data_IF_364311816790
#
_entry.id   IF_364311816790
#
_cell.length_a   1.000
_cell.length_b   1.000
_cell.length_c   1.000
_cell.angle_alpha   90.00
_cell.angle_beta   90.00
_cell.angle_gamma   90.00
#
_symmetry.space_group_name_H-M   'P 1'
#
loop_
_entity.id
_entity.type
_entity.pdbx_description
1 polymer ?
#
# COMPACT_ATOMS: atom_id res chain seq x y z
N UNK A 1 8.87 -15.27 -2.20
CA UNK A 1 8.24 -15.65 -1.01
C UNK A 1 6.60 -15.99 -0.93
N UNK A 2 6.13 -16.61 0.41
CA UNK A 2 4.89 -16.51 0.63
C UNK A 2 4.28 -14.75 1.14
N UNK A 3 3.28 -14.15 0.70
CA UNK A 3 2.94 -13.02 1.28
C UNK A 3 2.91 -13.14 2.70
N UNK A 4 2.39 -14.30 3.76
CA UNK A 4 2.75 -13.95 5.12
C UNK A 4 3.99 -13.69 5.48
N UNK A 5 5.02 -14.50 5.17
CA UNK A 5 6.16 -14.10 4.86
C UNK A 5 6.75 -12.94 5.52
N UNK A 6 6.61 -11.87 3.87
CA UNK A 6 6.45 -11.13 4.03
C UNK A 6 6.26 -9.87 5.39
N UNK A 7 4.36 -10.12 5.09
CA UNK A 7 4.01 -9.89 6.28
C UNK A 7 4.75 -9.86 7.97
N UNK A 8 4.92 -11.44 8.03
CA UNK A 8 5.77 -11.55 9.56
C UNK A 8 7.25 -10.61 9.39
N UNK A 9 8.23 -10.32 8.28
CA UNK A 9 9.21 -9.11 8.76
C UNK A 9 8.80 -7.74 8.27
N UNK A 10 7.34 -7.30 8.22
CA UNK A 10 7.08 -6.43 8.23
C UNK A 10 6.64 -6.05 9.65
N UNK A 11 6.23 -6.90 10.42
CA UNK A 11 5.40 -7.24 11.71
C UNK A 11 6.87 -6.97 12.56
N UNK A 12 7.52 -7.72 12.40
CA UNK A 12 9.00 -8.00 13.66
C UNK A 12 9.94 -6.43 13.19
N UNK A 13 9.63 -5.70 11.76
CA UNK A 13 9.79 -4.88 11.79
C UNK A 13 9.66 -3.15 12.47
N UNK A 14 8.63 -3.21 12.92
CA UNK A 14 7.35 -2.77 13.38
C UNK A 14 7.74 -2.97 14.78
N UNK A 15 7.70 -3.97 15.35
CA UNK A 15 7.57 -4.49 16.78
C UNK A 15 8.81 -4.48 17.19
N UNK A 16 10.14 -4.70 16.64
CA UNK A 16 11.48 -4.73 17.12
C UNK A 16 12.10 -3.56 16.46
N UNK A 17 12.48 -2.49 17.73
CA UNK A 17 13.29 -1.46 17.56
C UNK A 17 14.43 -1.33 16.99
N UNK A 18 15.10 -2.42 17.03
CA UNK A 18 16.33 -2.60 16.42
C UNK A 18 16.87 -3.22 14.88
N UNK A 19 15.42 -4.09 14.52
CA UNK A 19 15.01 -4.65 13.24
C UNK A 19 14.91 -3.28 12.40
N UNK A 20 14.16 -2.26 13.35
CA UNK A 20 13.86 -0.84 12.61
C UNK A 20 15.10 0.14 12.86
N UNK A 21 15.79 0.29 13.23
CA UNK A 21 17.13 0.92 13.05
C UNK A 21 18.04 0.15 11.96
N UNK A 22 17.97 -0.66 12.11
CA UNK A 22 18.77 -1.44 10.89
C UNK A 22 18.59 -0.81 9.43
N UNK A 23 16.99 -1.07 9.31
CA UNK A 23 16.34 -0.87 8.08
C UNK A 23 16.33 0.69 7.96
N UNK A 24 16.46 1.11 8.68
CA UNK A 24 16.28 2.75 8.24
C UNK A 24 17.62 3.20 8.00
N UNK A 25 18.71 2.69 8.38
CA UNK A 25 20.27 2.72 7.58
C UNK A 25 20.42 2.23 6.61
N UNK A 26 19.09 1.36 5.41
CA UNK A 26 19.09 0.86 4.30
C UNK A 26 19.25 2.28 3.16
N UNK A 27 19.34 2.64 2.35
CA UNK A 27 19.10 3.52 1.74
C UNK A 27 18.98 3.11 0.20
N UNK A 28 19.07 1.58 -0.45
CA UNK A 28 19.18 0.94 -1.41
C UNK A 28 18.20 -0.10 -1.26
N UNK A 29 17.35 -0.71 -2.14
CA UNK A 29 17.03 -1.83 -2.13
C UNK A 29 17.60 -2.84 -1.98
N UNK A 30 18.85 -3.12 -2.40
CA UNK A 30 20.03 -3.70 -2.33
C UNK A 30 20.48 -3.93 -1.09
N UNK A 31 20.66 -2.80 -0.55
CA UNK A 31 20.81 -3.23 1.12
C UNK A 31 20.07 -3.67 2.32
N UNK A 32 18.15 -2.89 1.96
CA UNK A 32 17.65 -3.56 2.50
C UNK A 32 17.37 -5.05 2.51
N UNK A 33 17.05 -5.59 0.61
CA UNK A 33 17.25 -7.39 0.78
C UNK A 33 18.10 -7.69 1.61
N UNK A 34 19.52 -7.44 1.37
CA UNK A 34 20.66 -7.96 2.26
C UNK A 34 20.46 -7.92 3.61
N UNK A 35 19.61 -6.90 4.32
CA UNK A 35 20.11 -6.35 5.94
C UNK A 35 18.51 -7.46 5.85
N UNK A 36 17.96 -7.54 5.23
CA UNK A 36 16.44 -9.03 5.61
C UNK A 36 16.76 -10.24 5.39
N UNK A 37 17.57 -10.88 4.75
CA UNK A 37 18.80 -11.99 4.34
C UNK A 37 19.73 -12.56 5.55
N UNK A 38 19.83 -11.05 6.06
CA UNK A 38 20.88 -11.27 7.32
C UNK A 38 19.90 -11.53 8.59
N UNK A 39 18.79 -11.38 8.38
CA UNK A 39 17.99 -11.27 9.43
C UNK A 39 17.27 -12.65 9.31
N UNK A 40 17.24 -13.42 8.55
CA UNK A 40 16.56 -15.01 8.01
C UNK A 40 15.44 -15.01 7.42
N UNK A 41 15.08 -13.83 6.30
CA UNK A 41 13.82 -13.19 5.94
C UNK A 41 14.43 -13.74 4.29
N UNK A 42 14.18 -14.69 3.45
CA UNK A 42 14.67 -14.25 2.41
C UNK A 42 13.72 -13.52 1.22
N UNK A 43 13.87 -12.43 1.29
CA UNK A 43 13.61 -11.03 0.72
C UNK A 43 13.90 -10.87 -0.74
N UNK A 44 13.34 -11.03 -1.56
CA UNK A 44 13.54 -10.92 -3.19
C UNK A 44 13.39 -9.03 -3.34
N UNK A 45 14.17 -9.04 -4.76
CA UNK A 45 14.09 -7.88 -5.19
C UNK A 45 12.40 -7.43 -6.19
N UNK A 46 12.20 -8.96 -6.68
CA UNK A 46 10.46 -8.65 -6.86
C UNK A 46 9.60 -8.50 -5.61
N UNK A 47 9.64 -9.10 -4.73
CA UNK A 47 8.89 -8.88 -3.27
C UNK A 47 9.01 -7.15 -2.79
N UNK A 48 9.88 -6.59 -3.14
CA UNK A 48 10.20 -5.71 -2.89
C UNK A 48 9.96 -4.32 -3.70
N UNK A 49 9.82 -4.78 -5.23
CA UNK A 49 8.89 -4.23 -6.46
C UNK A 49 7.37 -4.33 -6.08
N UNK A 50 6.76 -5.70 -5.94
CA UNK A 50 5.54 -5.66 -5.45
C UNK A 50 4.71 -4.67 -4.58
N UNK A 51 5.80 -4.51 -3.58
CA UNK A 51 5.25 -3.79 -2.30
C UNK A 51 5.72 -2.07 -2.66
N UNK A 52 6.08 -1.54 -3.19
CA UNK A 52 6.50 -0.45 -4.18
C UNK A 52 5.07 -0.08 -4.37
N UNK A 53 4.54 -0.95 -5.69
CA UNK A 53 3.86 -1.17 -6.48
C UNK A 53 2.33 -1.28 -5.48
N UNK A 54 2.15 -2.22 -4.86
CA UNK A 54 0.91 -2.04 -4.28
C UNK A 54 0.60 -0.59 -3.47
N UNK A 55 1.70 0.00 -2.77
CA UNK A 55 1.71 1.19 -2.26
C UNK A 55 1.23 2.40 -2.87
N UNK A 56 1.99 2.47 -4.28
CA UNK A 56 1.53 3.41 -5.38
C UNK A 56 0.48 3.19 -5.54
N UNK A 57 0.06 2.29 -5.76
CA UNK A 57 -1.75 2.03 -6.53
C UNK A 57 -2.29 2.56 -5.19
N UNK A 58 -2.24 2.37 -3.64
CA UNK A 58 -2.93 2.57 -2.64
C UNK A 58 -2.83 4.01 -2.61
N UNK A 59 -1.79 4.54 -2.85
CA UNK A 59 -1.56 6.29 -2.70
C UNK A 59 -2.51 6.57 -3.90
N UNK A 60 -2.66 6.54 -4.84
CA UNK A 60 -3.21 6.43 -5.88
C UNK A 60 -4.62 6.94 -5.86
N UNK A 61 -5.19 5.60 -5.32
CA UNK A 61 -6.95 5.36 -4.76
C UNK A 61 -7.00 6.56 -3.58
N UNK A 62 -6.55 6.83 -2.49
CA UNK A 62 -6.63 7.63 -1.68
C UNK A 62 -6.33 9.19 -2.02
N UNK A 63 -5.98 9.26 -3.12
CA UNK A 63 -5.53 10.37 -3.76
C UNK A 63 -7.02 10.84 -4.57
N UNK A 64 -7.67 9.75 -5.67
CA UNK A 64 -8.46 9.64 -6.03
C UNK A 64 -9.73 10.04 -5.13
N UNK A 65 -9.68 9.36 -4.16
CA UNK A 65 -11.10 9.57 -2.77
C UNK A 65 -10.80 10.81 -2.48
N UNK A 66 -9.83 11.52 -2.33
CA UNK A 66 -9.58 13.30 -1.57
C UNK A 66 -10.33 13.40 -2.74
N UNK A 67 -10.94 13.36 -3.93
CA UNK A 67 -10.74 13.93 -4.96
C UNK A 67 -12.52 14.34 -5.12
N UNK A 68 -13.45 12.94 -4.60
CA UNK A 68 -14.41 12.41 -4.80
C UNK A 68 -15.39 13.10 -3.35
N UNK A 69 -16.25 14.03 -4.09
CA UNK A 69 -17.33 13.99 -2.58
C UNK A 69 -18.70 12.86 -2.54
N UNK A 70 -18.35 12.25 -1.40
CA UNK A 70 -19.21 11.09 -0.57
C UNK A 70 -20.75 11.81 -0.88
N UNK A 71 -21.23 11.54 -1.67
CA UNK A 71 -22.77 11.73 -1.49
C UNK A 71 -23.06 10.49 -0.99
N UNK A 72 -24.56 10.99 -0.18
CA UNK A 72 -25.57 9.79 0.15
C UNK A 72 -26.06 9.00 -1.17
N UNK A 73 -26.69 7.55 -0.65
CA UNK A 73 -27.70 7.02 -1.59
C UNK A 73 -28.61 7.70 -2.49
N UNK A 74 -29.29 8.61 -1.21
CA UNK A 74 -30.58 9.07 -1.41
C UNK A 74 -30.26 10.93 -2.59
N UNK A 75 -29.13 11.34 -2.47
CA UNK A 75 -28.73 12.48 -3.29
C UNK A 75 -28.31 11.78 -4.68
N UNK A 76 -27.51 10.77 -4.77
CA UNK A 76 -27.58 9.62 -6.01
C UNK A 76 -28.11 9.32 -6.69
N UNK A 77 -29.15 9.00 -5.84
CA UNK A 77 -30.56 8.36 -6.69
C UNK A 77 -31.38 9.79 -7.06
N UNK A 78 -31.31 10.47 -6.28
CA UNK A 78 -31.82 12.40 -6.79
C UNK A 78 -31.09 12.99 -8.09
N UNK A 79 -29.88 12.91 -8.33
CA UNK A 79 -28.95 12.60 -9.42
C UNK A 79 -29.44 12.22 -10.42
N UNK A 80 -29.68 11.30 -10.16
CA UNK A 80 -29.41 9.85 -11.53
C UNK A 80 -31.64 10.01 -11.72
N UNK A 81 -32.26 10.69 -11.11
CA UNK A 81 -33.43 10.88 -11.53
C UNK A 81 -33.90 12.55 -12.38
N UNK A 82 -32.93 13.49 -11.84
CA UNK A 82 -32.97 14.45 -12.57
C UNK A 82 -32.09 14.50 -14.43
N UNK A 83 -31.15 14.13 -14.17
CA UNK A 83 -30.36 13.54 -15.61
C UNK A 83 -31.53 12.78 -16.37
N UNK A 84 -32.36 11.62 -15.87
CA UNK A 84 -33.39 10.81 -16.73
C UNK A 84 -34.30 12.15 -17.04
N UNK A 85 -34.78 13.22 -16.66
CA UNK A 85 -35.96 13.55 -17.42
C UNK A 85 -35.30 14.99 -18.35
N UNK A 86 -33.93 15.46 -18.06
CA UNK A 86 -33.32 16.21 -19.05
C UNK A 86 -33.26 15.62 -20.10
N UNK A 87 -32.88 14.32 -20.32
CA UNK A 87 -32.69 13.49 -21.44
C UNK A 87 -34.70 13.25 -22.56
N UNK A 88 -35.79 13.49 -21.76
CA UNK A 88 -36.74 13.23 -22.18
C UNK A 88 -37.52 14.95 -22.50
#
# INVERSE_FOLDING_TARGET
MSRQELERFVDDAEQDSSIRWLLRHCRTNDALILAGRKLGYRITRVDLQRAMEAEREEQRLCWLNQQCETISPAEAMAWLQAEQKERL
#
